data_IF_295769325810
#
_entry.id   IF_295769325810
#
_cell.length_a   1.000
_cell.length_b   1.000
_cell.length_c   1.000
_cell.angle_alpha   90.00
_cell.angle_beta   90.00
_cell.angle_gamma   90.00
#
_symmetry.space_group_name_H-M   'P 1'
#
loop_
_entity.id
_entity.type
_entity.pdbx_description
1 polymer ?
#
# COMPACT_ATOMS: atom_id res chain seq x y z
N UNK A 1 -26.90 26.66 -8.34
CA UNK A 1 -26.39 26.53 -6.62
C UNK A 1 -24.63 26.39 -7.08
N UNK A 2 -23.91 25.87 -8.03
CA UNK A 2 -22.19 25.65 -7.99
C UNK A 2 -22.12 26.62 -9.34
N UNK A 3 -23.01 27.15 -9.90
CA UNK A 3 -22.69 28.50 -11.08
C UNK A 3 -22.72 29.62 -10.08
N UNK A 4 -23.22 29.54 -9.54
CA UNK A 4 -23.89 31.03 -8.59
C UNK A 4 -22.78 31.47 -7.79
N UNK A 5 -22.49 33.03 -8.50
CA UNK A 5 -21.24 33.44 -7.90
C UNK A 5 -19.83 33.17 -8.82
N UNK A 6 -19.68 31.91 -9.67
CA UNK A 6 -19.18 31.54 -10.15
C UNK A 6 -18.07 32.45 -11.20
N UNK A 7 -16.61 32.53 -10.70
CA UNK A 7 -16.07 33.48 -11.16
C UNK A 7 -14.62 32.38 -11.78
N UNK A 8 -14.34 32.41 -13.34
CA UNK A 8 -13.49 31.76 -14.19
C UNK A 8 -12.07 32.58 -13.46
N UNK A 9 -12.00 33.66 -12.78
CA UNK A 9 -10.72 34.13 -12.33
C UNK A 9 -10.53 33.93 -10.61
N UNK A 10 -11.20 33.15 -10.35
CA UNK A 10 -11.28 32.61 -8.96
C UNK A 10 -10.42 31.39 -8.57
N UNK A 11 -9.32 32.08 -7.35
CA UNK A 11 -8.73 30.53 -6.92
C UNK A 11 -9.13 29.51 -6.82
N UNK A 12 -8.71 28.58 -5.46
CA UNK A 12 -8.81 27.03 -5.06
C UNK A 12 -10.62 26.95 -5.76
N UNK A 13 -11.54 27.36 -4.69
CA UNK A 13 -12.78 26.63 -4.81
C UNK A 13 -13.27 26.68 -5.72
N UNK A 14 -12.89 28.05 -6.44
CA UNK A 14 -13.86 28.34 -8.05
C UNK A 14 -13.45 26.36 -8.73
N UNK A 15 -11.91 26.25 -8.77
CA UNK A 15 -11.72 25.01 -9.34
C UNK A 15 -12.41 23.97 -8.89
N UNK A 16 -12.29 23.88 -7.48
CA UNK A 16 -13.26 22.98 -7.01
C UNK A 16 -14.60 22.74 -7.51
N UNK A 17 -15.37 23.77 -7.89
CA UNK A 17 -16.75 23.74 -7.74
C UNK A 17 -16.37 23.37 -9.53
N UNK A 18 -15.52 24.14 -10.00
CA UNK A 18 -15.88 23.08 -11.84
C UNK A 18 -15.51 21.88 -11.78
N UNK A 19 -14.82 21.53 -10.89
CA UNK A 19 -14.39 20.04 -11.39
C UNK A 19 -15.55 19.20 -10.21
N UNK A 20 -16.26 19.43 -9.91
CA UNK A 20 -17.68 18.66 -9.44
C UNK A 20 -18.69 19.37 -10.46
N UNK A 21 -18.64 20.47 -11.06
CA UNK A 21 -19.94 20.68 -12.15
C UNK A 21 -19.51 19.33 -13.33
N UNK A 22 -18.21 19.33 -13.54
CA UNK A 22 -17.58 18.30 -14.68
C UNK A 22 -18.01 16.84 -14.42
N UNK A 23 -17.72 16.69 -13.36
CA UNK A 23 -18.24 15.03 -12.78
C UNK A 23 -19.69 14.91 -12.68
N UNK A 24 -20.45 16.01 -12.31
CA UNK A 24 -21.92 15.92 -12.50
C UNK A 24 -22.61 15.88 -13.79
N UNK A 25 -22.22 16.92 -14.51
CA UNK A 25 -22.98 17.05 -15.86
C UNK A 25 -21.91 16.98 -16.95
N UNK A 26 -20.79 16.47 -16.91
CA UNK A 26 -20.35 16.08 -18.24
C UNK A 26 -20.35 17.04 -19.52
N UNK A 27 -20.40 16.66 -20.51
CA UNK A 27 -21.08 17.44 -21.59
C UNK A 27 -21.74 18.33 -21.64
N UNK A 28 -22.96 18.04 -21.07
CA UNK A 28 -24.04 18.95 -21.12
C UNK A 28 -23.40 20.41 -21.18
N UNK A 29 -22.24 20.50 -19.66
CA UNK A 29 -21.73 22.01 -19.78
C UNK A 29 -20.81 22.37 -20.58
N UNK A 30 -20.55 21.90 -21.91
CA UNK A 30 -19.92 22.32 -22.85
C UNK A 30 -19.60 23.64 -23.41
N UNK A 31 -20.62 24.22 -23.15
CA UNK A 31 -20.57 26.18 -23.52
C UNK A 31 -20.06 26.89 -22.03
N UNK A 32 -20.05 26.06 -20.95
CA UNK A 32 -19.38 26.33 -20.11
C UNK A 32 -18.05 26.50 -19.40
N UNK A 33 -17.74 25.55 -20.29
CA UNK A 33 -16.15 25.04 -20.14
C UNK A 33 -15.68 26.23 -20.92
N UNK A 34 -16.20 26.15 -22.40
CA UNK A 34 -15.59 27.24 -23.24
C UNK A 34 -15.63 28.43 -22.71
N UNK A 35 -16.24 29.04 -21.86
CA UNK A 35 -16.70 29.97 -21.23
C UNK A 35 -14.90 30.46 -20.25
N UNK A 36 -15.29 29.36 -19.08
CA UNK A 36 -14.29 28.93 -18.23
C UNK A 36 -12.54 29.48 -18.87
N UNK A 37 -12.55 28.82 -20.90
CA UNK A 37 -11.15 28.54 -21.45
C UNK A 37 -10.96 30.02 -21.84
N UNK A 38 -12.25 30.97 -21.88
CA UNK A 38 -11.75 32.31 -22.60
C UNK A 38 -12.03 33.47 -21.61
N UNK A 39 -12.07 33.11 -20.47
CA UNK A 39 -12.37 34.65 -19.51
C UNK A 39 -11.53 34.03 -18.12
N UNK A 40 -10.80 32.21 -17.96
CA UNK A 40 -10.18 32.14 -17.00
C UNK A 40 -9.06 32.72 -16.78
N UNK A 41 -8.63 32.25 -15.25
CA UNK A 41 -7.20 32.24 -14.83
C UNK A 41 -6.14 30.61 -15.74
N UNK A 42 -5.02 30.94 -15.92
CA UNK A 42 -4.74 29.96 -16.46
C UNK A 42 -4.97 28.40 -16.18
N UNK A 43 -4.86 28.51 -14.72
CA UNK A 43 -4.85 26.66 -14.07
C UNK A 43 -6.51 26.68 -14.61
N UNK A 44 -7.43 27.62 -14.52
CA UNK A 44 -9.16 27.63 -14.57
C UNK A 44 -9.52 27.12 -15.93
N UNK A 45 -8.15 27.85 -17.35
CA UNK A 45 -8.28 27.37 -18.58
C UNK A 45 -7.78 25.87 -18.90
N UNK A 46 -6.64 25.51 -17.96
CA UNK A 46 -5.91 24.16 -18.06
C UNK A 46 -6.94 23.19 -17.46
N UNK A 47 -7.90 23.49 -16.69
CA UNK A 47 -8.66 22.40 -15.95
C UNK A 47 -9.91 22.37 -17.08
N UNK A 48 -10.53 23.47 -17.54
CA UNK A 48 -11.54 23.33 -18.27
C UNK A 48 -11.54 22.58 -19.69
N UNK A 49 -10.26 22.80 -20.44
CA UNK A 49 -9.81 22.33 -21.34
C UNK A 49 -9.81 20.60 -21.25
N UNK A 50 -9.34 20.24 -20.18
CA UNK A 50 -9.70 18.39 -19.87
C UNK A 50 -11.09 17.93 -19.87
N UNK A 51 -11.84 18.83 -19.35
CA UNK A 51 -13.24 18.75 -19.86
C UNK A 51 -13.89 18.40 -20.89
N UNK A 52 -13.45 19.79 -22.02
CA UNK A 52 -14.17 19.40 -23.14
C UNK A 52 -13.66 17.64 -24.16
N UNK A 53 -13.05 17.10 -23.22
CA UNK A 53 -12.96 15.82 -23.56
C UNK A 53 -14.51 14.84 -23.75
N UNK A 54 -15.45 15.32 -22.96
CA UNK A 54 -16.47 14.64 -22.54
C UNK A 54 -17.35 14.77 -23.55
N UNK A 55 -17.44 15.56 -24.69
CA UNK A 55 -17.89 15.75 -25.94
C UNK A 55 -16.96 15.88 -27.00
N UNK A 56 -17.72 15.16 -27.91
CA UNK A 56 -16.26 14.44 -29.77
C UNK A 56 -16.88 15.49 -30.28
N UNK A 57 -18.03 16.22 -30.19
CA UNK A 57 -17.88 17.68 -31.27
C UNK A 57 -16.86 18.90 -31.20
N UNK A 58 -16.07 18.58 -29.79
CA UNK A 58 -15.12 19.44 -29.29
C UNK A 58 -13.60 19.42 -29.95
N UNK A 59 -13.74 18.10 -31.13
CA UNK A 59 -13.11 17.83 -32.12
C UNK A 59 -12.17 18.92 -33.20
N UNK A 60 -13.21 20.15 -33.57
CA UNK A 60 -13.15 20.97 -34.38
C UNK A 60 -11.85 22.57 -32.94
N UNK A 61 -12.57 22.45 -31.71
CA UNK A 61 -12.10 23.74 -31.34
C UNK A 61 -10.97 23.40 -30.76
N UNK A 62 -10.49 21.89 -30.24
CA UNK A 62 -8.88 21.29 -29.41
C UNK A 62 -8.29 21.57 -30.39
N UNK A 63 -8.77 21.16 -31.81
CA UNK A 63 -7.63 21.11 -33.08
C UNK A 63 -7.47 22.27 -33.38
N UNK A 64 -8.48 24.17 -33.19
CA UNK A 64 -7.96 25.33 -32.52
C UNK A 64 -6.88 25.50 -32.02
N UNK A 65 -7.46 25.10 -30.61
CA UNK A 65 -6.72 25.44 -29.51
C UNK A 65 -4.66 24.59 -29.42
N UNK A 66 -4.67 23.70 -30.08
CA UNK A 66 -3.56 23.29 -30.63
C UNK A 66 -2.49 24.55 -31.55
N UNK A 67 -2.93 25.38 -31.93
CA UNK A 67 -2.20 26.31 -32.81
C UNK A 67 -2.33 27.33 -32.15
N UNK A 68 -2.78 27.91 -30.90
CA UNK A 68 -2.94 28.84 -30.56
C UNK A 68 -1.95 28.96 -28.62
N UNK A 69 -2.79 27.24 -28.28
CA UNK A 69 -1.99 27.68 -27.07
C UNK A 69 -0.63 27.03 -26.64
N UNK A 70 0.23 27.50 -25.96
CA UNK A 70 1.35 26.94 -25.95
C UNK A 70 2.04 26.36 -24.15
N UNK A 71 2.83 25.23 -23.78
CA UNK A 71 3.29 25.05 -22.96
C UNK A 71 2.49 24.30 -22.24
N UNK A 72 2.09 24.18 -21.18
CA UNK A 72 1.40 23.51 -20.18
C UNK A 72 -0.18 23.30 -20.80
N UNK A 73 -0.57 24.12 -21.31
CA UNK A 73 -2.12 24.49 -21.89
C UNK A 73 -2.43 23.39 -22.91
N UNK A 74 -1.03 23.63 -23.95
CA UNK A 74 -0.85 22.67 -25.22
C UNK A 74 -0.87 21.60 -24.80
N UNK A 75 0.04 21.00 -23.55
CA UNK A 75 -0.15 20.01 -23.57
C UNK A 75 -1.59 19.70 -23.08
N UNK A 76 -1.88 19.86 -22.12
CA UNK A 76 -3.69 19.51 -21.94
C UNK A 76 -4.62 19.73 -23.11
N UNK A 77 -4.68 20.34 -24.19
CA UNK A 77 -4.99 20.25 -25.63
C UNK A 77 -4.87 18.68 -26.17
N UNK A 78 -3.40 18.61 -25.75
CA UNK A 78 -3.00 16.91 -26.52
C UNK A 78 -3.93 16.03 -25.51
N UNK A 79 -3.90 16.11 -24.22
CA UNK A 79 -4.28 15.25 -23.49
C UNK A 79 -5.43 15.42 -23.41
N UNK A 80 -6.38 16.20 -23.84
CA UNK A 80 -7.92 16.24 -24.19
C UNK A 80 -8.06 15.67 -25.36
N UNK A 81 -7.36 16.12 -26.28
CA UNK A 81 -7.32 15.37 -28.14
C UNK A 81 -7.45 13.58 -27.80
N UNK A 82 -6.83 13.34 -26.80
CA UNK A 82 -6.31 11.71 -27.18
C UNK A 82 -7.66 10.79 -26.95
N UNK A 83 -8.67 11.64 -26.33
CA UNK A 83 -9.80 11.10 -25.94
C UNK A 83 -10.84 11.04 -26.90
N UNK A 84 -10.61 11.84 -28.09
CA UNK A 84 -11.53 12.04 -29.07
C UNK A 84 -10.85 10.63 -30.51
N UNK A 85 -12.43 10.37 -30.55
CA UNK A 85 -12.07 9.04 -31.89
C UNK A 85 -12.35 9.98 -33.31
N UNK A 86 -11.21 10.67 -33.19
CA UNK A 86 -11.04 11.19 -35.13
C UNK A 86 -9.96 11.23 -35.46
N UNK A 87 -9.90 10.85 -36.34
CA UNK A 87 -8.13 11.07 -37.35
C UNK A 87 -7.51 12.24 -37.56
N UNK A 88 -8.15 13.15 -37.12
CA UNK A 88 -7.06 14.31 -37.35
C UNK A 88 -6.19 14.84 -36.40
N UNK A 89 -7.21 14.21 -34.91
CA UNK A 89 -6.41 13.98 -33.50
C UNK A 89 -5.31 13.20 -33.69
N UNK A 90 -5.26 11.90 -34.31
CA UNK A 90 -4.58 11.11 -34.21
C UNK A 90 -3.59 11.52 -35.31
N UNK A 91 -3.43 11.90 -36.28
CA UNK A 91 -2.67 13.14 -36.95
C UNK A 91 -1.66 13.97 -36.24
N UNK A 92 -2.30 14.67 -36.08
CA UNK A 92 -1.90 15.94 -34.63
C UNK A 92 -1.15 15.22 -33.80
N UNK A 93 -1.50 14.21 -33.18
CA UNK A 93 -1.07 13.58 -32.21
C UNK A 93 0.49 12.92 -32.68
N UNK A 94 0.62 12.60 -34.06
CA UNK A 94 1.92 11.94 -34.54
C UNK A 94 2.85 12.91 -34.47
N UNK A 95 2.61 14.19 -34.80
CA UNK A 95 3.08 15.00 -34.86
C UNK A 95 3.54 15.94 -33.73
N UNK A 96 2.82 16.05 -32.88
CA UNK A 96 3.16 16.22 -31.80
C UNK A 96 4.60 15.01 -31.08
N UNK A 97 4.16 14.02 -30.61
CA UNK A 97 4.94 12.83 -30.32
C UNK A 97 6.13 12.88 -30.30
N UNK A 98 6.41 13.24 -32.23
CA UNK A 98 8.09 13.30 -32.66
C UNK A 98 8.81 14.60 -32.12
N UNK A 99 8.18 15.56 -31.71
CA UNK A 99 8.79 16.23 -30.85
C UNK A 99 9.73 15.62 -29.16
N UNK A 100 8.72 15.23 -28.73
CA UNK A 100 9.10 14.67 -27.67
C UNK A 100 9.23 13.29 -27.27
N UNK A 101 9.27 12.57 -27.89
CA UNK A 101 8.54 11.01 -27.56
C UNK A 101 8.13 10.73 -26.66
N UNK A 102 8.80 10.56 -25.70
CA UNK A 102 8.99 10.31 -23.94
C UNK A 102 8.28 11.05 -23.35
N UNK A 103 8.16 12.36 -23.46
CA UNK A 103 7.55 13.50 -22.75
C UNK A 103 5.79 13.47 -22.95
N UNK A 104 5.99 13.11 -24.52
CA UNK A 104 4.74 13.17 -25.01
C UNK A 104 3.93 12.24 -24.46
N UNK A 105 4.47 10.71 -24.59
CA UNK A 105 3.73 9.45 -24.55
C UNK A 105 2.77 9.50 -23.32
N UNK A 106 3.47 10.49 -21.98
CA UNK A 106 2.58 10.07 -20.67
C UNK A 106 1.25 10.77 -21.33
N UNK A 107 0.97 11.67 -22.13
CA UNK A 107 0.03 12.02 -21.81
C UNK A 107 -1.62 10.80 -22.70
N UNK A 108 -0.78 9.96 -23.08
CA UNK A 108 -1.82 8.98 -23.37
C UNK A 108 -1.75 7.93 -22.44
N UNK A 109 -1.81 8.27 -20.97
CA UNK A 109 -1.76 7.05 -20.35
C UNK A 109 -3.58 7.20 -19.76
N UNK A 110 -4.33 7.71 -19.96
CA UNK A 110 -5.74 7.71 -19.79
C UNK A 110 -6.55 7.39 -20.59
N UNK A 111 -5.92 7.58 -21.70
CA UNK A 111 -6.87 7.24 -23.28
C UNK A 111 -6.62 5.12 -23.23
N UNK A 112 -7.71 5.09 -24.31
CA UNK A 112 -7.66 4.27 -24.36
C UNK A 112 -8.74 3.64 -25.81
N UNK A 113 -8.23 4.63 -27.08
CA UNK A 113 -8.48 4.91 -27.74
C UNK A 113 -7.86 3.93 -28.55
N UNK A 114 -7.85 3.27 -30.02
CA UNK A 114 -7.38 2.68 -30.42
C UNK A 114 -5.97 2.76 -31.38
N UNK A 115 -5.91 4.40 -31.67
CA UNK A 115 -5.05 4.85 -32.30
C UNK A 115 -3.44 5.39 -31.28
N UNK A 116 -4.73 5.66 -30.28
CA UNK A 116 -3.42 5.69 -28.86
C UNK A 116 -2.79 4.52 -28.68
N UNK A 117 -3.28 3.59 -28.53
CA UNK A 117 -2.59 2.26 -28.20
C UNK A 117 -1.65 2.14 -29.71
N UNK A 118 -2.47 2.08 -30.38
CA UNK A 118 -1.16 2.05 -31.75
C UNK A 118 -0.25 2.94 -31.70
N UNK A 119 -0.02 3.99 -31.60
CA UNK A 119 1.14 5.09 -31.58
C UNK A 119 2.16 4.47 -29.93
N UNK A 120 1.49 4.61 -29.00
CA UNK A 120 1.89 3.61 -28.34
C UNK A 120 2.93 2.75 -28.56
N UNK A 121 2.21 1.22 -28.71
CA UNK A 121 3.30 0.58 -29.30
C UNK A 121 4.02 0.60 -30.06
N UNK A 122 3.88 1.44 -31.16
CA UNK A 122 5.19 1.83 -32.40
C UNK A 122 6.32 2.43 -31.26
N UNK A 123 5.98 3.34 -30.39
CA UNK A 123 7.08 3.86 -29.69
C UNK A 123 7.59 2.97 -28.70
N UNK A 124 6.86 2.09 -28.35
CA UNK A 124 7.42 1.35 -27.52
C UNK A 124 8.57 0.12 -27.92
N UNK A 125 8.24 -0.63 -29.24
CA UNK A 125 8.99 -1.49 -30.14
C UNK A 125 10.30 -0.47 -30.30
N UNK A 126 10.06 0.88 -31.09
CA UNK A 126 11.41 1.45 -31.15
C UNK A 126 12.13 1.91 -30.10
N UNK A 127 11.73 2.49 -28.86
CA UNK A 127 12.17 2.34 -27.59
C UNK A 127 13.07 1.33 -26.80
N UNK A 128 12.45 0.09 -26.76
CA UNK A 128 13.12 -1.07 -26.41
C UNK A 128 14.13 -1.74 -27.47
N UNK A 129 13.89 -1.72 -29.05
CA UNK A 129 15.29 -1.78 -29.89
C UNK A 129 16.36 -1.02 -29.75
N UNK A 130 16.08 0.66 -29.34
CA UNK A 130 17.35 1.36 -29.10
C UNK A 130 17.64 0.82 -28.00
N UNK A 131 17.12 0.63 -26.63
CA UNK A 131 17.24 0.23 -25.60
C UNK A 131 18.30 -0.70 -25.42
N UNK A 132 18.05 -2.12 -25.95
CA UNK A 132 19.06 -3.41 -26.40
C UNK A 132 19.95 -3.08 -26.91
N UNK A 133 20.42 -2.19 -28.04
CA UNK A 133 21.66 -1.83 -28.60
C UNK A 133 22.65 -0.59 -27.74
N UNK A 134 22.02 -0.17 -26.90
CA UNK A 134 22.56 0.85 -25.53
C UNK A 134 23.27 -0.08 -24.57
N UNK A 135 24.37 0.10 -24.77
CA UNK A 135 25.60 -0.42 -23.71
C UNK A 135 25.32 0.51 -21.94
N UNK A 136 24.61 0.54 -21.05
CA UNK A 136 24.19 1.16 -20.27
C UNK A 136 25.51 0.89 -19.13
N UNK A 137 27.03 1.87 -19.33
CA UNK A 137 28.35 1.26 -19.04
C UNK A 137 28.70 2.38 -16.80
N UNK A 138 27.76 3.42 -16.94
CA UNK A 138 27.68 4.14 -15.81
C UNK A 138 26.61 3.73 -15.27
N UNK A 139 26.62 3.82 -13.94
CA UNK A 139 25.09 4.16 -12.68
C UNK A 139 24.21 5.17 -13.42
N UNK A 140 24.61 6.02 -13.81
CA UNK A 140 23.73 7.46 -14.12
C UNK A 140 23.04 7.00 -15.40
N UNK A 141 23.62 6.31 -16.28
CA UNK A 141 23.14 6.19 -17.35
C UNK A 141 22.24 4.88 -17.43
N UNK A 142 22.45 4.29 -16.23
CA UNK A 142 21.18 3.14 -15.62
C UNK A 142 19.88 3.66 -14.90
N UNK A 143 20.57 4.74 -14.20
CA UNK A 143 18.98 5.62 -13.28
C UNK A 143 18.33 6.02 -14.75
N UNK A 144 18.99 6.60 -15.67
CA UNK A 144 18.43 7.52 -16.56
C UNK A 144 17.01 6.47 -17.26
N UNK A 145 17.46 5.13 -17.45
CA UNK A 145 16.78 4.18 -18.30
C UNK A 145 15.61 3.81 -17.04
N UNK A 146 16.15 3.38 -15.96
CA UNK A 146 14.71 3.02 -14.94
C UNK A 146 14.08 4.39 -14.93
N UNK A 147 14.60 5.65 -14.97
CA UNK A 147 13.42 6.71 -14.96
C UNK A 147 12.77 6.61 -16.00
N UNK A 148 13.30 6.84 -16.88
CA UNK A 148 12.05 6.69 -17.99
C UNK A 148 11.40 5.13 -18.45
N UNK A 149 11.44 4.09 -17.92
CA UNK A 149 11.30 2.85 -17.87
C UNK A 149 9.64 3.39 -16.38
N UNK A 150 9.97 4.11 -16.03
CA UNK A 150 8.88 4.03 -14.64
C UNK A 150 8.15 4.91 -15.27
N UNK A 151 8.57 5.98 -15.95
CA UNK A 151 7.17 7.14 -16.76
C UNK A 151 6.46 6.37 -17.76
N UNK A 152 7.12 5.50 -18.24
CA UNK A 152 6.20 4.48 -19.40
C UNK A 152 5.30 3.66 -18.74
N UNK A 153 6.11 3.29 -17.72
CA UNK A 153 5.04 2.13 -17.03
C UNK A 153 3.33 2.73 -16.65
N UNK A 154 3.99 3.71 -16.14
CA UNK A 154 2.30 4.37 -15.71
C UNK A 154 1.11 4.29 -17.41
N UNK A 155 1.83 4.56 -18.17
CA UNK A 155 1.52 4.18 -19.68
C UNK A 155 0.81 2.80 -20.32
N UNK A 156 1.50 1.71 -19.43
CA UNK A 156 1.88 0.39 -19.89
C UNK A 156 0.16 0.01 -18.56
N UNK A 157 0.37 0.44 -16.95
CA UNK A 157 -0.62 -0.06 -16.31
C UNK A 157 -2.17 -0.05 -16.97
N UNK A 158 -2.45 0.83 -17.78
CA UNK A 158 -4.03 1.27 -18.23
C UNK A 158 -4.34 0.50 -19.79
N UNK A 159 -3.09 -0.50 -20.34
CA UNK A 159 -3.41 -0.68 -21.28
C UNK A 159 -2.80 -1.92 -21.49
N UNK A 160 -3.58 -2.73 -20.25
CA UNK A 160 -3.41 -4.40 -20.28
C UNK A 160 -3.71 -5.37 -21.61
N UNK A 161 -2.76 -5.65 -22.41
CA UNK A 161 -2.86 -6.61 -23.29
C UNK A 161 -1.98 -7.53 -23.66
N UNK A 162 -1.52 -8.48 -24.46
CA UNK A 162 -0.55 -9.26 -24.69
C UNK A 162 0.49 -8.68 -25.44
N UNK A 163 0.18 -7.24 -26.27
CA UNK A 163 1.43 -6.77 -26.35
C UNK A 163 2.19 -6.16 -25.04
N UNK A 164 1.99 -5.44 -24.03
CA UNK A 164 2.20 -4.82 -22.90
C UNK A 164 2.78 -5.80 -21.91
N UNK A 165 2.36 -6.91 -21.87
CA UNK A 165 3.15 -7.86 -21.58
C UNK A 165 4.09 -8.59 -22.13
N UNK A 166 4.36 -8.74 -23.27
CA UNK A 166 5.69 -8.69 -23.93
C UNK A 166 6.80 -7.59 -23.62
N UNK A 167 5.96 -6.40 -23.88
CA UNK A 167 6.87 -5.21 -23.45
C UNK A 167 7.54 -4.87 -22.06
N UNK A 168 6.73 -5.56 -20.84
CA UNK A 168 7.22 -5.83 -19.55
C UNK A 168 8.09 -7.22 -19.60
N UNK A 169 7.85 -7.81 -20.33
CA UNK A 169 9.32 -9.10 -20.54
C UNK A 169 10.73 -8.66 -20.96
N UNK A 170 10.76 -7.58 -21.60
CA UNK A 170 11.77 -7.17 -22.22
C UNK A 170 12.33 -6.12 -21.57
N UNK A 171 11.40 -4.71 -20.90
CA UNK A 171 12.02 -4.15 -19.95
C UNK A 171 12.68 -4.35 -18.42
N UNK A 172 11.84 -5.84 -18.38
CA UNK A 172 12.62 -6.16 -16.54
C UNK A 172 13.91 -6.02 -16.56
N UNK A 173 14.65 -6.66 -17.39
CA UNK A 173 16.27 -6.71 -16.94
C UNK A 173 16.84 -4.88 -16.94
N UNK A 174 16.24 -4.15 -17.39
CA UNK A 174 16.59 -2.69 -17.22
C UNK A 174 15.73 -1.81 -15.83
N UNK A 175 14.48 -2.32 -15.40
CA UNK A 175 13.83 -2.11 -14.06
C UNK A 175 13.26 -3.04 -12.98
N UNK A 176 13.86 -4.39 -12.35
CA UNK A 176 12.99 -5.15 -12.18
C UNK A 176 12.00 -4.48 -11.42
N UNK A 177 12.37 -4.17 -10.30
CA UNK A 177 11.61 -3.19 -8.99
C UNK A 177 9.82 -2.87 -9.95
N UNK A 178 9.92 -2.00 -11.11
CA UNK A 178 8.93 -1.48 -11.36
C UNK A 178 8.16 -2.35 -12.34
N UNK A 179 8.73 -3.44 -13.61
CA UNK A 179 8.07 -4.44 -14.06
C UNK A 179 6.72 -5.29 -12.72
N UNK A 180 7.95 -5.62 -11.83
CA UNK A 180 7.07 -6.73 -11.07
C UNK A 180 6.15 -5.88 -10.05
N UNK A 181 5.92 -4.62 -10.33
CA UNK A 181 4.86 -3.96 -9.82
C UNK A 181 3.63 -3.83 -10.53
N UNK A 182 4.36 -3.63 -11.61
CA UNK A 182 2.80 -3.58 -12.91
C UNK A 182 2.42 -5.18 -12.86
N UNK A 183 3.57 -6.38 -12.71
CA UNK A 183 2.93 -7.65 -12.46
C UNK A 183 2.22 -8.26 -11.67
N UNK A 184 2.45 -7.52 -10.28
CA UNK A 184 1.41 -7.77 -9.26
C UNK A 184 0.15 -7.20 -9.79
N UNK A 185 0.39 -5.77 -9.86
CA UNK A 185 -0.85 -4.94 -10.02
C UNK A 185 -2.12 -6.08 -11.72
N UNK A 186 -1.64 -6.21 -12.20
CA UNK A 186 -2.74 -7.17 -13.39
C UNK A 186 -3.02 -8.55 -12.66
N UNK A 187 -2.00 -9.19 -12.00
CA UNK A 187 -2.54 -10.83 -10.97
C UNK A 187 -3.68 -10.30 -9.89
N UNK A 188 -3.19 -9.07 -9.62
CA UNK A 188 -4.91 -8.60 -8.84
C UNK A 188 -5.99 -8.14 -9.25
N UNK A 189 -5.30 -7.49 -10.73
CA UNK A 189 -6.86 -6.98 -10.78
C UNK A 189 -7.86 -7.92 -12.26
N UNK A 190 -6.70 -8.66 -12.55
CA UNK A 190 -8.03 -9.70 -13.50
C UNK A 190 -6.52 -10.85 -13.58
N UNK A 191 -6.72 -11.75 -12.78
CA UNK A 191 -5.46 -12.82 -13.40
C UNK A 191 -6.61 -13.91 -14.06
N UNK A 192 -5.30 -14.05 -15.88
CA UNK A 192 -5.71 -14.53 -16.46
C UNK A 192 -4.37 -15.62 -17.03
N UNK A 193 -4.65 -16.29 -18.17
CA UNK A 193 -4.02 -17.38 -18.40
C UNK A 193 -2.10 -16.33 -18.73
N UNK A 194 -2.62 -15.66 -19.64
CA UNK A 194 -1.49 -14.95 -20.42
C UNK A 194 -0.78 -14.25 -19.62
N UNK A 195 -0.81 -13.51 -18.22
CA UNK A 195 -0.41 -13.43 -16.87
C UNK A 195 0.58 -14.25 -16.50
N UNK A 196 -0.11 -15.83 -16.68
CA UNK A 196 0.67 -16.78 -15.57
C UNK A 196 1.90 -17.22 -16.55
N UNK A 197 1.46 -17.25 -17.85
CA UNK A 197 2.54 -17.93 -18.76
C UNK A 197 3.68 -16.60 -18.77
N UNK A 198 3.43 -15.27 -18.87
CA UNK A 198 4.55 -14.69 -19.05
C UNK A 198 5.22 -14.68 -17.44
N UNK A 199 4.78 -15.04 -16.60
CA UNK A 199 5.70 -15.03 -15.13
C UNK A 199 6.13 -16.33 -15.18
N UNK A 200 5.54 -17.34 -15.90
CA UNK A 200 6.44 -18.62 -15.27
C UNK A 200 7.57 -18.13 -16.70
N UNK A 201 7.26 -17.97 -18.03
CA UNK A 201 8.41 -17.83 -18.52
C UNK A 201 9.89 -16.58 -17.72
N UNK A 202 9.33 -15.65 -17.06
CA UNK A 202 10.21 -15.12 -16.14
C UNK A 202 10.77 -15.51 -15.36
N UNK A 203 10.36 -16.30 -14.71
CA UNK A 203 10.34 -17.18 -13.25
C UNK A 203 11.61 -18.37 -13.92
N UNK A 204 11.36 -19.04 -15.14
CA UNK A 204 12.32 -19.60 -15.67
C UNK A 204 13.90 -18.70 -15.62
N UNK A 205 13.48 -17.71 -16.34
CA UNK A 205 14.97 -17.26 -17.05
C UNK A 205 15.41 -16.30 -16.06
N UNK A 206 14.78 -15.90 -14.81
CA UNK A 206 15.58 -15.39 -13.62
C UNK A 206 15.21 -16.04 -12.00
N UNK A 207 15.64 -17.26 -12.41
CA UNK A 207 15.30 -17.38 -11.37
C UNK A 207 15.82 -17.43 -10.25
N UNK A 208 14.74 -17.60 -8.97
CA UNK A 208 14.43 -16.67 -7.88
C UNK A 208 13.96 -15.65 -7.67
N UNK A 209 13.78 -14.68 -8.87
CA UNK A 209 13.37 -13.24 -8.79
C UNK A 209 11.93 -13.16 -8.77
N UNK A 210 10.74 -14.34 -8.85
CA UNK A 210 9.46 -14.00 -9.11
C UNK A 210 8.67 -14.28 -7.95
N UNK A 211 9.50 -15.19 -6.78
CA UNK A 211 8.44 -15.95 -5.66
C UNK A 211 7.26 -14.95 -5.17
N UNK A 212 7.29 -13.42 -4.95
CA UNK A 212 6.63 -12.77 -4.70
C UNK A 212 5.01 -12.60 -5.60
N UNK A 213 5.32 -12.74 -7.21
CA UNK A 213 4.24 -13.07 -7.79
C UNK A 213 3.62 -14.38 -8.06
N UNK A 214 4.51 -15.68 -8.04
CA UNK A 214 4.48 -17.36 -7.90
C UNK A 214 3.54 -17.03 -6.42
N UNK A 215 3.87 -16.77 -5.43
CA UNK A 215 3.19 -16.77 -4.21
C UNK A 215 1.60 -16.22 -4.57
N UNK A 216 1.59 -15.08 -4.98
CA UNK A 216 0.16 -14.62 -4.96
C UNK A 216 -0.98 -15.40 -5.74
N UNK A 217 -0.06 -15.49 -6.96
CA UNK A 217 -0.72 -16.13 -8.19
C UNK A 217 -1.66 -17.73 -7.56
N UNK A 218 0.00 -18.55 -6.51
CA UNK A 218 -1.27 -19.61 -5.61
C UNK A 218 -2.02 -19.62 -4.83
N UNK A 219 -1.96 -18.15 -4.19
CA UNK A 219 -2.70 -17.69 -3.23
C UNK A 219 -4.10 -17.41 -3.82
N UNK A 220 -4.35 -17.29 -4.79
CA UNK A 220 -5.65 -16.75 -5.60
C UNK A 220 -6.14 -18.17 -6.58
N UNK A 221 -5.47 -18.95 -6.95
CA UNK A 221 -6.11 -20.13 -7.91
C UNK A 221 -5.94 -21.24 -7.21
N UNK A 222 -4.65 -21.56 -6.61
CA UNK A 222 -4.68 -23.03 -6.16
C UNK A 222 -5.42 -23.46 -4.51
N UNK A 223 -5.18 -24.13 -4.14
CA UNK A 223 -5.71 -24.88 -2.67
C UNK A 223 -4.93 -24.59 -2.05
N UNK A 224 -5.50 -23.99 -0.57
CA UNK A 224 -4.50 -23.88 0.64
C UNK A 224 -3.56 -25.00 1.07
N UNK A 225 -3.75 -26.05 1.20
CA UNK A 225 -2.86 -26.88 1.41
C UNK A 225 -1.53 -27.37 0.55
N UNK A 226 -1.96 -27.01 -0.69
CA UNK A 226 -0.92 -27.15 -1.79
C UNK A 226 -0.36 -25.67 -1.57
N UNK A 227 -1.02 -24.43 -1.49
CA UNK A 227 -0.06 -22.98 -1.19
C UNK A 227 1.29 -23.04 0.22
N UNK A 228 0.41 -23.47 1.12
CA UNK A 228 1.45 -23.77 2.27
C UNK A 228 2.54 -25.00 2.13
N UNK A 229 1.93 -26.05 1.30
CA UNK A 229 3.24 -26.98 1.06
C UNK A 229 4.24 -26.35 0.20
N UNK A 230 3.70 -25.45 -0.82
CA UNK A 230 5.05 -25.31 -1.81
C UNK A 230 5.51 -24.21 -1.44
N UNK A 231 4.88 -22.92 -0.33
CA UNK A 231 5.56 -21.82 0.06
C UNK A 231 5.94 -21.62 1.15
N UNK A 232 5.50 -22.11 2.36
CA UNK A 232 5.85 -22.13 3.45
C UNK A 232 7.27 -22.12 4.18
N UNK A 233 8.39 -22.86 3.79
CA UNK A 233 9.23 -22.96 3.68
C UNK A 233 9.96 -20.99 3.39
N UNK A 234 9.55 -20.81 2.65
CA UNK A 234 10.25 -19.17 2.92
C UNK A 234 9.95 -18.11 3.78
N UNK A 235 8.74 -18.60 4.19
CA UNK A 235 8.24 -18.12 5.52
C UNK A 235 8.79 -18.79 6.72
N UNK A 236 9.48 -19.99 7.40
CA UNK A 236 10.25 -20.55 8.09
C UNK A 236 10.09 -21.68 8.49
N UNK A 237 9.10 -21.99 7.71
CA UNK A 237 8.63 -23.42 8.16
C UNK A 237 9.64 -24.86 8.43
N UNK A 238 9.69 -25.53 9.21
CA UNK A 238 11.04 -26.37 9.54
C UNK A 238 12.12 -25.44 10.12
N UNK A 239 11.85 -24.29 10.24
CA UNK A 239 13.54 -23.69 10.96
C UNK A 239 12.71 -23.66 12.60
N UNK A 240 14.14 -23.63 13.51
CA UNK A 240 14.06 -23.61 14.96
C UNK A 240 13.25 -21.85 15.30
N UNK A 241 12.24 -21.65 16.31
CA UNK A 241 12.43 -20.76 16.74
C UNK A 241 12.57 -19.34 16.53
N UNK A 242 13.86 -19.23 16.82
CA UNK A 242 15.02 -18.85 16.66
C UNK A 242 15.57 -17.75 15.61
N UNK A 243 15.60 -18.78 14.64
CA UNK A 243 15.60 -18.47 13.42
C UNK A 243 14.66 -17.67 12.69
N UNK A 244 12.99 -18.57 12.52
CA UNK A 244 11.68 -17.52 12.55
C UNK A 244 11.84 -16.30 12.77
N UNK A 245 12.51 -16.12 14.15
CA UNK A 245 12.20 -14.45 15.32
C UNK A 245 13.29 -13.63 14.82
N UNK A 246 14.60 -14.55 14.18
CA UNK A 246 15.14 -13.49 13.48
C UNK A 246 15.08 -13.03 12.00
N UNK A 247 14.18 -13.76 11.50
CA UNK A 247 13.88 -13.16 9.89
C UNK A 247 12.35 -12.00 9.87
N UNK A 248 11.69 -11.83 11.58
CA UNK A 248 10.93 -11.12 11.69
C UNK A 248 11.37 -9.73 11.76
N UNK A 249 12.21 -10.02 12.83
CA UNK A 249 12.91 -8.92 13.42
C UNK A 249 13.63 -7.94 12.18
N UNK A 250 14.49 -8.83 11.45
CA UNK A 250 15.13 -8.10 10.10
C UNK A 250 13.87 -7.53 9.30
N UNK A 251 12.97 -8.46 8.93
CA UNK A 251 11.68 -7.62 8.48
C UNK A 251 11.53 -6.62 9.12
N UNK A 252 10.87 -6.46 10.18
CA UNK A 252 10.27 -5.16 10.48
C UNK A 252 11.47 -3.55 10.79
N UNK A 253 13.09 -4.85 11.21
CA UNK A 253 13.97 -3.30 11.08
C UNK A 253 14.55 -2.90 9.73
N UNK A 254 13.99 -3.26 8.77
CA UNK A 254 14.53 -3.28 7.62
C UNK A 254 15.99 -3.50 6.84
N UNK A 255 17.02 -3.95 8.08
CA UNK A 255 18.33 -3.81 7.95
C UNK A 255 18.74 -5.14 7.29
N UNK A 256 19.10 -5.39 5.83
CA UNK A 256 19.16 -6.73 5.47
C UNK A 256 20.63 -7.35 5.33
N UNK A 257 20.79 -8.47 5.97
CA UNK A 257 22.43 -8.94 6.05
C UNK A 257 23.44 -8.33 4.46
N UNK A 258 24.68 -8.27 5.15
CA UNK A 258 25.98 -7.91 3.79
C UNK A 258 26.10 -9.33 2.93
N UNK A 259 25.69 -10.60 3.78
CA UNK A 259 26.12 -11.54 3.10
C UNK A 259 24.91 -12.01 2.38
N UNK A 260 25.19 -12.41 0.85
CA UNK A 260 24.10 -12.53 0.13
C UNK A 260 23.19 -13.79 0.36
N UNK A 261 23.72 -14.65 0.40
CA UNK A 261 22.54 -16.17 0.90
C UNK A 261 21.81 -15.95 2.13
N UNK A 262 21.77 -14.79 3.31
CA UNK A 262 21.41 -14.92 4.29
C UNK A 262 20.64 -13.54 3.90
N UNK A 263 20.65 -12.64 2.99
CA UNK A 263 19.87 -11.58 2.47
C UNK A 263 18.97 -12.14 1.61
N UNK A 264 18.87 -13.25 0.63
CA UNK A 264 18.34 -13.65 -0.01
C UNK A 264 16.99 -14.58 0.69
N UNK A 265 17.89 -15.10 2.10
CA UNK A 265 16.48 -15.98 2.66
C UNK A 265 15.54 -14.76 3.41
N UNK A 266 15.93 -13.36 3.66
CA UNK A 266 15.42 -12.37 4.31
C UNK A 266 14.20 -11.45 3.18
N UNK A 267 14.82 -11.32 1.83
CA UNK A 267 14.18 -10.92 0.68
C UNK A 267 13.24 -11.84 0.52
N UNK A 268 13.17 -13.53 0.24
CA UNK A 268 12.27 -13.97 0.14
C UNK A 268 10.89 -13.98 1.46
N UNK A 269 11.50 -14.01 2.46
CA UNK A 269 10.97 -13.90 3.78
C UNK A 269 10.43 -12.25 3.61
N UNK A 270 10.54 -11.06 3.58
CA UNK A 270 9.87 -10.52 3.19
C UNK A 270 8.83 -10.37 1.92
N UNK A 271 8.98 -11.05 0.52
CA UNK A 271 8.56 -10.70 -0.27
C UNK A 271 6.80 -12.07 -0.56
N UNK A 272 7.48 -13.09 0.84
CA UNK A 272 5.63 -13.64 1.16
C UNK A 272 5.31 -12.98 2.24
N UNK A 273 5.95 -12.05 3.25
CA UNK A 273 5.17 -11.06 4.34
C UNK A 273 4.42 -9.93 3.98
N UNK A 274 5.16 -9.33 2.72
CA UNK A 274 4.42 -8.25 2.13
C UNK A 274 3.08 -8.39 1.68
N UNK A 275 2.77 -9.70 0.98
CA UNK A 275 1.46 -10.60 0.61
C UNK A 275 0.68 -10.56 1.64
N UNK A 276 1.07 -11.24 2.35
CA UNK A 276 0.49 -12.03 3.92
C UNK A 276 -0.48 -10.57 4.78
N UNK A 277 0.30 -9.91 4.63
CA UNK A 277 -0.26 -8.27 5.40
C UNK A 277 -0.96 -7.25 4.57
N UNK A 278 -1.56 -7.70 3.35
CA UNK A 278 -2.62 -7.13 2.89
C UNK A 278 -3.41 -8.27 2.82
N UNK A 279 -3.50 -9.46 3.43
CA UNK A 279 -4.53 -10.37 3.76
C UNK A 279 -5.53 -9.34 4.82
N UNK A 280 -7.06 -9.76 5.04
CA UNK A 280 -7.68 -10.04 6.16
C UNK A 280 -8.68 -10.96 5.74
N UNK A 281 -9.39 -11.23 7.14
CA UNK A 281 -10.36 -12.49 6.86
C UNK A 281 -11.77 -11.59 7.14
N UNK A 282 -12.51 -11.50 5.99
CA UNK A 282 -13.90 -10.83 6.43
C UNK A 282 -14.78 -11.99 7.53
N UNK A 283 -15.56 -11.65 8.27
CA UNK A 283 -16.38 -12.41 9.09
C UNK A 283 -17.27 -12.82 8.67
N UNK A 284 -18.18 -11.72 8.01
CA UNK A 284 -19.44 -11.87 7.00
C UNK A 284 -19.87 -12.86 6.48
N UNK A 285 -18.75 -12.93 5.40
CA UNK A 285 -18.45 -14.02 4.03
C UNK A 285 -17.67 -15.24 4.73
N UNK A 286 -16.93 -15.19 5.63
CA UNK A 286 -16.31 -16.24 6.69
C UNK A 286 -15.02 -16.39 5.14
N UNK A 287 -14.43 -15.92 4.60
CA UNK A 287 -13.36 -15.68 3.84
C UNK A 287 -12.34 -14.79 3.79
N UNK A 288 -11.19 -14.96 3.24
CA UNK A 288 -9.69 -14.02 3.36
C UNK A 288 -10.15 -13.52 2.34
N UNK A 289 -9.93 -12.48 2.22
CA UNK A 289 -9.72 -11.06 1.29
C UNK A 289 -8.46 -10.45 1.06
N UNK A 290 -7.83 -10.53 -0.05
CA UNK A 290 -6.58 -9.53 -0.17
C UNK A 290 -6.88 -8.26 -0.88
N UNK A 291 -6.46 -7.19 -0.12
CA UNK A 291 -6.51 -5.94 -0.51
C UNK A 291 -5.47 -5.12 -1.24
N UNK A 292 -5.53 -4.77 -2.57
CA UNK A 292 -4.41 -4.54 -3.40
C UNK A 292 -4.48 -3.40 -3.89
N UNK A 293 -3.68 -2.09 -3.27
CA UNK A 293 -4.23 -0.52 -3.99
C UNK A 293 -4.31 -0.80 -5.66
N UNK A 294 -5.33 -0.21 -6.08
CA UNK A 294 -5.44 0.65 -7.41
C UNK A 294 -5.35 1.90 -7.75
N UNK A 295 -4.12 1.70 -8.22
CA UNK A 295 -3.16 2.62 -8.35
C UNK A 295 -3.44 3.56 -9.57
N UNK A 296 -4.96 3.13 -10.28
CA UNK A 296 -5.58 3.36 -11.42
C UNK A 296 -6.80 4.61 -10.88
N UNK A 297 -7.53 3.63 -10.20
CA UNK A 297 -9.01 4.43 -9.44
C UNK A 297 -8.67 4.81 -8.23
N UNK A 298 -7.23 4.35 -7.30
CA UNK A 298 -7.29 5.06 -5.92
C UNK A 298 -7.87 4.12 -4.86
N UNK A 299 -9.29 3.74 -5.71
CA UNK A 299 -10.23 2.52 -4.88
C UNK A 299 -8.94 1.16 -4.36
N UNK A 300 -9.17 0.19 -3.65
CA UNK A 300 -8.70 -0.86 -3.26
C UNK A 300 -9.51 -1.92 -4.23
N UNK A 301 -8.60 -2.85 -4.63
CA UNK A 301 -8.60 -3.87 -5.50
C UNK A 301 -9.08 -5.38 -4.23
N UNK A 302 -10.06 -6.31 -4.07
CA UNK A 302 -10.07 -6.98 -3.16
C UNK A 302 -10.70 -8.25 -4.20
N UNK A 303 -9.66 -9.55 -4.06
CA UNK A 303 -9.64 -10.54 -4.29
C UNK A 303 -9.81 -11.63 -3.25
N UNK A 304 -10.87 -12.57 -3.43
CA UNK A 304 -11.17 -13.51 -2.32
C UNK A 304 -10.43 -14.65 -2.59
N UNK A 305 -9.42 -15.37 -1.71
CA UNK A 305 -8.58 -16.18 -1.24
C UNK A 305 -8.86 -17.48 -0.92
N UNK A 306 -8.70 -18.75 -2.03
CA UNK A 306 -8.83 -19.83 -1.61
C UNK A 306 -7.63 -20.23 -1.23
N UNK A 307 -6.58 -19.90 -1.27
CA UNK A 307 -5.02 -20.88 -1.33
C UNK A 307 -4.56 -19.91 0.42
N UNK A 308 -5.42 -19.63 1.52
CA UNK A 308 -4.91 -19.24 2.65
C UNK A 308 -5.25 -20.76 3.83
N UNK A 309 -3.72 -21.55 4.37
CA UNK A 309 -3.83 -22.52 4.85
C UNK A 309 -3.77 -21.94 6.30
N UNK A 310 -4.44 -22.33 7.48
CA UNK A 310 -4.59 -21.89 8.84
C UNK A 310 -3.20 -22.61 9.30
N UNK A 311 -2.33 -23.05 8.93
CA UNK A 311 -0.98 -23.66 9.31
C UNK A 311 0.32 -22.25 9.41
N UNK A 312 -0.03 -21.52 8.25
CA UNK A 312 0.18 -20.34 8.15
C UNK A 312 0.46 -19.51 9.66
N UNK A 313 -0.78 -19.38 10.72
CA UNK A 313 -0.98 -19.19 12.21
C UNK A 313 0.28 -19.90 12.97
N UNK A 314 0.72 -20.93 13.00
CA UNK A 314 1.72 -21.55 13.63
C UNK A 314 3.15 -20.69 13.09
N UNK A 315 3.54 -20.19 11.88
CA UNK A 315 4.57 -19.68 11.71
C UNK A 315 4.40 -18.41 12.04
N UNK A 316 3.24 -17.29 11.93
CA UNK A 316 3.00 -16.31 12.39
C UNK A 316 2.79 -15.67 13.35
N UNK A 317 2.50 -16.70 14.70
CA UNK A 317 1.85 -16.61 16.21
C UNK A 317 3.33 -17.23 16.97
N UNK A 318 4.81 -17.93 16.21
CA UNK A 318 5.52 -18.56 16.68
C UNK A 318 6.36 -17.92 17.41
N UNK A 319 6.65 -16.17 17.22
CA UNK A 319 7.59 -15.25 17.25
C UNK A 319 6.68 -14.30 18.80
N UNK A 320 5.47 -14.81 19.38
CA UNK A 320 5.12 -13.99 20.07
C UNK A 320 5.59 -13.47 21.23
N UNK A 321 6.56 -13.79 21.64
CA UNK A 321 7.82 -13.65 23.43
C UNK A 321 8.66 -12.77 22.75
N UNK A 322 8.92 -12.35 21.61
CA UNK A 322 10.48 -12.18 21.78
C UNK A 322 11.30 -10.99 20.53
N UNK A 323 10.06 -10.37 20.11
CA UNK A 323 10.32 -9.58 18.99
C UNK A 323 10.38 -7.96 19.14
N UNK A 324 11.48 -7.83 18.82
CA UNK A 324 12.00 -6.27 19.25
C UNK A 324 12.14 -5.55 18.11
N UNK A 325 11.83 -3.78 18.46
CA UNK A 325 11.16 -2.77 17.65
C UNK A 325 10.14 -2.34 17.57
N UNK A 326 10.38 -1.20 17.19
CA UNK A 326 9.03 -0.44 16.85
C UNK A 326 8.31 -1.50 15.56
N UNK A 327 7.26 -2.22 15.97
CA UNK A 327 6.05 -2.63 14.95
C UNK A 327 5.67 -1.40 14.98
N UNK A 328 5.44 -0.49 15.08
CA UNK A 328 4.95 0.79 13.90
C UNK A 328 5.21 0.50 12.13
N UNK A 329 4.49 -0.39 11.69
CA UNK A 329 4.89 -0.35 10.23
C UNK A 329 3.79 0.51 10.05
N UNK A 330 4.28 1.19 9.57
CA UNK A 330 3.27 2.71 9.20
C UNK A 330 2.35 2.76 7.95
N UNK A 331 1.16 3.04 8.00
CA UNK A 331 0.50 3.27 7.14
C UNK A 331 -0.17 2.67 5.76
N UNK A 332 0.08 1.40 5.60
CA UNK A 332 -0.55 0.61 4.73
C UNK A 332 -2.06 0.03 5.51
N UNK A 333 -3.00 0.53 5.23
CA UNK A 333 -4.39 0.42 5.71
C UNK A 333 -4.50 -1.09 6.52
N UNK A 334 -3.90 -2.19 5.92
CA UNK A 334 -3.85 -3.53 6.55
C UNK A 334 -2.68 -4.14 6.98
N UNK A 335 -1.78 -3.43 7.86
CA UNK A 335 -0.21 -4.15 8.00
C UNK A 335 -0.25 -4.42 9.36
N UNK A 336 -1.85 -5.15 9.75
CA UNK A 336 -1.53 -5.80 11.15
C UNK A 336 -1.93 -7.48 10.70
N UNK A 337 -1.35 -7.93 11.71
CA UNK A 337 -1.78 -9.39 11.79
C UNK A 337 -3.40 -9.64 12.32
N UNK A 338 -3.79 -8.50 13.38
CA UNK A 338 -5.21 -8.88 13.17
C UNK A 338 -6.33 -8.73 12.69
N UNK A 339 -5.98 -8.32 11.42
CA UNK A 339 -6.99 -8.22 10.17
C UNK A 339 -7.05 -9.65 9.86
N UNK A 340 -5.90 -10.71 9.95
CA UNK A 340 -6.14 -12.39 9.68
C UNK A 340 -7.20 -13.46 10.64
N UNK A 341 -7.68 -12.29 11.86
CA UNK A 341 -7.87 -13.28 12.80
C UNK A 341 -9.32 -14.25 12.38
N UNK A 342 -9.36 -15.00 12.68
CA UNK A 342 -10.53 -15.82 12.13
C UNK A 342 -11.51 -16.82 12.81
N UNK A 343 -12.29 -16.12 13.87
CA UNK A 343 -12.77 -16.50 15.24
C UNK A 343 -13.52 -18.02 14.59
N UNK A 344 -13.47 -18.83 13.68
CA UNK A 344 -14.41 -19.90 13.57
C UNK A 344 -13.09 -21.11 13.92
N UNK A 345 -11.56 -20.44 13.94
CA UNK A 345 -10.46 -21.69 13.78
C UNK A 345 -10.29 -21.99 15.59
N UNK A 346 -10.27 -23.01 15.96
CA UNK A 346 -10.54 -23.22 17.59
C UNK A 346 -9.07 -23.00 17.79
N UNK A 347 -8.82 -22.87 19.23
CA UNK A 347 -7.36 -22.57 20.04
C UNK A 347 -6.91 -21.09 18.95
N UNK A 348 -7.32 -20.16 18.06
CA UNK A 348 -6.95 -19.50 17.38
C UNK A 348 -6.68 -17.82 18.28
N UNK A 349 -8.24 -17.98 18.87
CA UNK A 349 -8.11 -16.89 19.70
C UNK A 349 -7.02 -16.91 21.15
N UNK A 350 -6.79 -17.94 21.89
CA UNK A 350 -5.52 -17.87 22.42
C UNK A 350 -4.59 -17.72 22.23
N UNK A 351 -4.24 -17.85 21.13
CA UNK A 351 -3.05 -17.63 20.10
C UNK A 351 -2.88 -16.32 19.86
N UNK A 352 -3.81 -15.56 19.10
CA UNK A 352 -4.10 -14.21 19.41
C UNK A 352 -3.43 -13.54 20.81
N UNK A 353 -4.25 -13.72 21.54
CA UNK A 353 -4.47 -13.35 22.59
C UNK A 353 -2.64 -12.80 22.73
N UNK A 354 -2.58 -14.05 23.07
CA UNK A 354 -1.18 -14.57 23.66
C UNK A 354 0.09 -13.54 22.98
N UNK A 355 -0.10 -13.60 21.67
CA UNK A 355 0.50 -13.37 20.65
C UNK A 355 0.65 -11.56 20.96
N UNK A 356 -0.13 -10.81 20.99
CA UNK A 356 -0.65 -9.61 21.27
C UNK A 356 -0.42 -8.93 22.27
N UNK A 357 -0.64 -9.82 23.50
CA UNK A 357 -0.58 -9.47 25.02
C UNK A 357 1.25 -9.69 24.91
N UNK A 358 1.64 -10.59 24.71
CA UNK A 358 3.14 -10.20 24.53
C UNK A 358 4.10 -9.20 23.95
N UNK A 359 3.22 -8.65 22.85
CA UNK A 359 3.68 -7.27 22.19
C UNK A 359 3.99 -6.34 23.17
N UNK A 360 2.68 -6.06 23.62
CA UNK A 360 1.98 -4.90 25.08
C UNK A 360 3.08 -4.99 25.95
N UNK A 361 4.00 -6.05 25.62
CA UNK A 361 4.96 -6.21 27.64
C UNK A 361 6.37 -5.81 26.54
N UNK A 362 6.37 -5.89 25.33
CA UNK A 362 7.70 -5.63 25.00
C UNK A 362 8.07 -3.95 24.71
N UNK A 363 6.68 -3.34 24.22
CA UNK A 363 6.92 -1.75 23.88
C UNK A 363 5.65 -1.18 24.13
N UNK A 364 5.60 0.67 24.41
CA UNK A 364 4.09 0.52 24.89
C UNK A 364 3.03 0.50 23.86
N UNK A 365 1.89 0.02 24.81
CA UNK A 365 0.38 -0.10 24.19
C UNK A 365 -0.29 0.58 23.51
N UNK A 366 -1.15 0.17 22.69
CA UNK A 366 -2.03 1.27 22.35
C UNK A 366 -3.61 1.12 22.02
N UNK A 367 -4.43 1.98 22.25
CA UNK A 367 -5.46 2.07 22.57
C UNK A 367 -5.80 0.55 21.67
N UNK A 368 -5.70 0.20 20.46
CA UNK A 368 -6.11 -0.68 19.64
C UNK A 368 -5.71 -1.92 19.74
N UNK A 369 -4.79 -2.11 20.80
CA UNK A 369 -4.07 -3.65 21.82
C UNK A 369 -5.23 -3.73 21.89
N UNK A 370 -5.66 -3.09 22.99
CA UNK A 370 -6.41 -3.19 24.27
C UNK A 370 -7.79 -3.67 23.83
N UNK A 371 -8.62 -2.76 22.27
CA UNK A 371 -9.50 -3.28 21.72
C UNK A 371 -9.62 -4.58 21.22
N UNK A 372 -8.92 -5.07 20.50
CA UNK A 372 -8.47 -6.17 19.72
C UNK A 372 -8.21 -7.78 21.54
N UNK A 373 -7.31 -7.07 22.56
CA UNK A 373 -7.84 -8.15 23.27
C UNK A 373 -8.91 -8.11 23.56
N UNK A 374 -9.52 -7.26 23.79
CA UNK A 374 -10.92 -7.05 24.69
C UNK A 374 -12.14 -7.92 23.50
N UNK A 375 -11.67 -7.96 22.18
CA UNK A 375 -12.50 -8.62 21.21
C UNK A 375 -12.26 -10.16 21.80
N UNK A 376 -10.69 -10.53 21.61
CA UNK A 376 -10.44 -11.96 22.00
C UNK A 376 -10.50 -12.35 23.58
N UNK A 377 -11.43 -10.96 24.22
CA UNK A 377 -11.76 -11.64 25.68
C UNK A 377 -10.63 -12.18 26.58
N UNK A 378 -9.27 -11.74 26.38
CA UNK A 378 -8.43 -11.56 27.13
C UNK A 378 -8.33 -10.78 28.35
N UNK A 379 -8.19 -11.82 29.44
CA UNK A 379 -8.22 -11.21 31.31
C UNK A 379 -7.01 -11.05 31.64
N UNK A 380 -6.27 -11.89 31.21
CA UNK A 380 -4.49 -11.80 31.71
C UNK A 380 -3.27 -11.14 31.67
N UNK A 381 -3.59 -10.06 32.54
CA UNK A 381 -2.84 -8.66 32.34
C UNK A 381 -1.50 -8.94 33.58
N UNK A 382 -1.15 -9.58 33.51
CA UNK A 382 -0.08 -10.18 34.43
C UNK A 382 1.30 -9.61 34.13
N UNK A 383 1.99 -8.78 34.66
CA UNK A 383 2.94 -7.97 34.45
C UNK A 383 3.11 -6.19 33.58
N UNK A 384 1.71 -5.66 33.04
CA UNK A 384 1.32 -5.07 32.32
C UNK A 384 1.59 -3.73 32.10
N UNK A 385 1.38 -3.22 33.45
CA UNK A 385 2.19 -1.67 33.54
C UNK A 385 3.81 -1.39 33.28
N UNK A 386 4.48 -2.37 34.18
CA UNK A 386 6.00 -2.32 33.55
C UNK A 386 6.46 -3.31 32.79
N UNK A 387 5.81 -4.00 32.02
CA UNK A 387 6.00 -5.08 30.87
C UNK A 387 7.49 -5.45 31.03
N UNK A 388 8.29 -6.03 29.59
CA UNK A 388 9.50 -6.40 29.87
C UNK A 388 10.61 -5.19 29.50
N UNK A 389 10.18 -3.88 29.14
CA UNK A 389 11.25 -3.08 28.66
C UNK A 389 12.50 -2.78 29.47
N UNK A 390 13.53 -2.69 29.14
CA UNK A 390 15.00 -2.85 29.28
C UNK A 390 15.18 -1.50 29.60
N UNK A 391 14.68 -1.26 31.33
CA UNK A 391 14.95 -0.20 31.59
C UNK A 391 16.03 0.19 32.63
N UNK A 392 16.74 -0.77 32.14
CA UNK A 392 18.34 -0.34 32.95
C UNK A 392 19.37 0.46 32.04
N UNK A 393 18.69 0.94 31.19
CA UNK A 393 19.17 1.94 29.78
C UNK A 393 18.41 2.87 30.23
N UNK A 394 17.18 3.39 30.20
CA UNK A 394 16.53 4.24 30.36
C UNK A 394 15.26 3.91 30.93
N UNK A 395 15.33 5.00 32.46
CA UNK A 395 13.97 4.32 33.37
C UNK A 395 12.79 5.17 33.17
N UNK A 396 13.17 6.25 32.15
CA UNK A 396 11.92 6.93 31.90
C UNK A 396 11.08 6.52 31.09
N UNK A 397 10.96 5.53 30.22
CA UNK A 397 10.38 4.74 29.25
C UNK A 397 9.22 3.99 30.32
N UNK A 398 9.34 4.07 31.48
CA UNK A 398 7.96 3.49 32.32
C UNK A 398 7.31 4.46 32.49
N UNK A 399 8.05 6.30 32.73
CA UNK A 399 6.79 7.03 32.38
C UNK A 399 6.31 7.37 31.66
N UNK A 400 6.60 7.32 30.72
CA UNK A 400 6.24 7.60 29.35
C UNK A 400 5.26 6.19 29.01
N UNK A 401 5.43 4.97 29.10
CA UNK A 401 4.36 3.76 29.18
C UNK A 401 3.13 3.98 29.42
N UNK A 402 3.56 4.56 31.04
CA UNK A 402 2.16 4.64 32.10
C UNK A 402 1.28 5.88 31.81
N UNK A 403 2.14 6.82 31.25
CA UNK A 403 1.50 8.42 30.59
C UNK A 403 0.16 8.00 29.62
N UNK A 404 0.72 7.08 28.45
CA UNK A 404 -0.13 6.18 27.53
C UNK A 404 -1.27 5.18 28.06
N UNK A 405 -0.79 4.72 29.13
CA UNK A 405 -1.91 3.74 30.00
C UNK A 405 -2.84 4.59 30.36
N UNK A 406 -2.41 5.80 30.63
CA UNK A 406 -3.76 6.50 31.67
C UNK A 406 -4.85 6.96 30.76
N UNK A 407 -4.54 7.09 29.33
CA UNK A 407 -5.44 7.71 28.68
C UNK A 407 -6.45 6.23 28.32
N UNK A 408 -6.07 5.12 28.80
CA UNK A 408 -7.25 3.63 27.91
C UNK A 408 -7.28 2.77 29.51
N UNK A 409 -7.05 3.06 30.54
CA UNK A 409 -6.97 2.74 31.66
C UNK A 409 -8.17 1.40 32.20
N UNK A 410 -9.01 2.90 31.92
CA UNK A 410 -10.18 2.26 32.08
C UNK A 410 -11.21 0.96 31.22
N UNK A 411 -10.64 0.88 30.49
CA UNK A 411 -10.93 0.19 29.27
C UNK A 411 -10.29 -1.95 28.70
N UNK A 412 -9.18 -1.44 29.83
CA UNK A 412 -8.34 -2.62 30.24
C UNK A 412 -9.20 -3.42 31.12
N UNK A 413 -9.36 -5.01 31.01
CA UNK A 413 -10.24 -5.47 31.91
C UNK A 413 -9.12 -6.67 32.82
N UNK A 414 -8.10 -5.40 33.47
CA UNK A 414 -7.60 -6.27 34.62
C UNK A 414 -8.25 -5.86 35.29
N UNK A 415 -7.93 -6.79 36.78
CA UNK A 415 -8.65 -6.73 38.00
C UNK A 415 -8.29 -6.35 39.06
N UNK A 416 -9.30 -5.22 39.68
CA UNK A 416 -8.74 -4.48 40.45
C UNK A 416 -7.78 -4.61 41.66
N UNK A 417 -7.49 -6.41 41.99
CA UNK A 417 -6.71 -6.51 42.70
C UNK A 417 -5.01 -6.95 41.84
N UNK A 418 -5.04 -7.16 40.88
CA UNK A 418 -4.01 -7.54 39.45
C UNK A 418 -3.65 -6.18 39.91
N UNK A 419 -4.35 -4.90 39.55
CA UNK A 419 -3.68 -3.42 39.29
C UNK A 419 -3.34 -3.02 40.55
N UNK A 420 -3.77 -3.17 41.48
CA UNK A 420 -3.28 -3.06 42.72
C UNK A 420 -1.53 -3.46 42.99
N UNK A 421 -1.39 -4.57 43.46
CA UNK A 421 -0.18 -5.03 43.41
C UNK A 421 0.64 -4.97 42.08
N UNK A 422 0.50 -4.55 40.84
CA UNK A 422 1.39 -4.20 39.66
C UNK A 422 1.56 -2.42 40.34
N UNK A 423 1.06 -1.77 40.87
CA UNK A 423 1.09 -0.48 41.36
C UNK A 423 2.40 -0.42 42.64
N UNK A 424 1.94 -1.57 43.48
CA UNK A 424 2.77 -1.30 44.72
C UNK A 424 3.65 -1.98 44.03
N UNK A 425 4.32 -2.56 43.74
CA UNK A 425 5.30 -3.63 42.77
C UNK A 425 6.08 -2.19 42.51
N UNK A 426 5.80 -1.77 41.06
CA UNK A 426 6.37 -0.56 40.77
C UNK A 426 6.55 0.61 41.88
N UNK A 427 5.84 0.87 42.59
CA UNK A 427 6.16 2.00 43.36
C UNK A 427 7.72 1.72 44.19
N UNK A 428 7.57 0.36 44.86
CA UNK A 428 8.50 -0.45 45.82
C UNK A 428 10.10 -0.53 44.97
N UNK A 429 9.47 -1.09 43.55
CA UNK A 429 11.42 -1.39 42.76
C UNK A 429 11.68 -0.14 42.16
N UNK A 430 10.83 1.05 41.80
CA UNK A 430 11.33 2.20 41.19
C UNK A 430 11.16 3.28 42.03
N UNK A 431 11.57 3.72 42.95
CA UNK A 431 11.74 4.64 44.18
C UNK A 431 12.27 6.10 42.95
N UNK A 432 13.42 5.94 42.21
CA UNK A 432 13.63 7.16 41.59
C UNK A 432 12.82 7.84 39.89
N UNK A 433 11.77 7.47 39.70
CA UNK A 433 11.11 7.64 38.39
C UNK A 433 10.38 8.73 38.67
N UNK A 434 10.18 9.59 37.10
CA UNK A 434 9.18 10.84 37.77
C UNK A 434 8.08 11.00 38.74
N UNK A 435 8.31 12.04 39.08
CA UNK A 435 7.25 12.49 40.62
C UNK A 435 6.35 12.64 39.97
N UNK A 436 5.89 12.91 38.80
CA UNK A 436 4.40 12.87 37.78
C UNK A 436 3.78 11.76 38.02
N UNK A 437 4.73 10.42 37.82
CA UNK A 437 4.70 8.85 37.42
C UNK A 437 4.17 8.40 38.83
N UNK A 438 5.14 8.94 40.06
CA UNK A 438 4.61 8.69 41.22
C UNK A 438 3.39 9.32 41.68
N UNK A 439 3.03 9.97 41.45
CA UNK A 439 1.36 10.88 41.68
C UNK A 439 0.55 10.03 40.90
N UNK A 440 0.95 10.02 39.91
CA UNK A 440 -0.17 8.85 39.11
C UNK A 440 -0.60 7.69 39.69
N UNK A 441 0.85 7.00 39.97
CA UNK A 441 0.58 5.69 40.48
C UNK A 441 -0.30 5.66 41.99
N UNK A 442 -0.23 7.05 42.52
CA UNK A 442 -0.67 6.89 43.78
C UNK A 442 -2.09 7.75 43.71
N UNK A 443 -2.63 8.29 43.01
CA UNK A 443 -3.66 8.50 42.51
C UNK A 443 -4.62 7.05 42.25
N UNK A 444 -4.19 6.27 41.35
CA UNK A 444 -5.17 5.23 41.27
C UNK A 444 -5.14 4.31 42.44
N UNK A 445 -3.60 3.96 43.15
CA UNK A 445 -3.91 3.03 44.27
C UNK A 445 -4.46 3.47 45.21
N UNK A 446 -5.01 4.83 45.88
CA UNK A 446 -5.88 5.76 46.18
C UNK A 446 -7.53 5.39 45.85
N UNK A 447 -7.88 5.47 44.66
CA UNK A 447 -9.21 5.55 44.29
C UNK A 447 -9.26 3.64 44.34
N UNK A 448 -8.37 2.97 43.87
CA UNK A 448 -8.85 1.21 43.90
C UNK A 448 -8.90 1.31 45.57
N UNK A 449 -8.48 1.67 46.47
CA UNK A 449 -8.26 1.60 47.92
C UNK A 449 -9.61 1.95 48.55
N UNK A 450 -10.10 3.24 48.01
CA UNK A 450 -11.54 3.56 48.21
C UNK A 450 -12.65 2.72 47.31
N UNK A 451 -12.52 1.71 46.69
CA UNK A 451 -13.75 1.07 45.98
C UNK A 451 -13.93 1.35 44.85
N UNK A 452 -13.20 2.52 44.01
CA UNK A 452 -13.37 2.69 42.70
C UNK A 452 -13.46 1.76 41.69
N UNK A 453 -14.21 1.15 40.78
CA UNK A 453 -13.27 0.18 39.98
C UNK A 453 -12.41 0.85 38.61
N UNK A 454 -11.41 -0.45 38.02
CA UNK A 454 -10.77 -0.02 37.20
C UNK A 454 -11.16 0.83 35.97
N UNK A 455 -12.75 0.70 35.69
CA UNK A 455 -13.64 1.07 34.82
C UNK A 455 -13.66 2.68 35.03
N UNK A 456 -13.45 3.03 36.31
CA UNK A 456 -14.03 4.33 36.68
C UNK A 456 -12.80 5.17 36.85
N UNK A 457 -11.62 4.53 36.93
CA UNK A 457 -10.13 5.47 37.00
C UNK A 457 -10.09 6.20 35.44
#
# INVERSE_FOLDING_TARGET
MLKDGFSPRGGKEMLARLDIISHIAKEDENDFYKYCIENGSKEMKETAIGFLSYDQKNIDYLLDLTKTEKGKLKNKVFEALSYMSDDRAAEEWAKFLKKKPLDNIEYLRGTNQQWAIEHFNNFMEEYITELKNKTLKTAEERRTVENEINRICWVILNKESEKTLSFCKELYPYNKTEIKKILNFYIAKDLNKEIIDVIKELSKKYEGEFLQQEFLISLIKDKAEIVYKNFSKYAGAGKEKEEVRSLFNTFIRGDYSKNKEECKVQEDFRDMFQIILRMYYDEENKEYILEWPNTITGHSIQIKLDGFDKKWYDIILSTSTEITGNWEYYTLSHGDFRDLYNPNIKGLKEKFGEFYYNITLVRTPYFADIEFLNKLGWTNYKDFLVGKMDIGKNIYLISYRLSYISDFISKIPISEEDLKTQIEELLEKYKNIQKSTIDLCQRWLDKLNSGVKVKEL
#
